data_IF_616030105736
#
_entry.id   IF_616030105736
#
_cell.length_a   1.000
_cell.length_b   1.000
_cell.length_c   1.000
_cell.angle_alpha   90.00
_cell.angle_beta   90.00
_cell.angle_gamma   90.00
#
_symmetry.space_group_name_H-M   'P 1'
#
loop_
_entity.id
_entity.type
_entity.pdbx_description
1 polymer ?
#
# COMPACT_ATOMS: atom_id res chain seq x y z
N UNK A 1 -2.72 16.08 -20.36
CA UNK A 1 -1.37 15.72 -19.62
C UNK A 1 -1.46 14.39 -19.37
N UNK A 2 -0.38 13.90 -18.79
CA UNK A 2 0.18 12.85 -18.26
C UNK A 2 -0.51 12.66 -16.50
N UNK A 3 -0.43 11.53 -16.38
CA UNK A 3 -0.53 11.47 -14.77
C UNK A 3 0.54 11.65 -14.37
N UNK A 4 0.43 12.45 -12.92
CA UNK A 4 2.17 12.65 -12.14
C UNK A 4 2.19 11.58 -11.38
N UNK A 5 1.37 11.25 -10.46
CA UNK A 5 1.59 9.88 -9.37
C UNK A 5 0.81 8.84 -9.56
N UNK A 6 1.12 7.15 -9.25
CA UNK A 6 0.81 6.39 -8.87
C UNK A 6 0.57 5.96 -7.48
N UNK A 7 -0.38 5.63 -7.08
CA UNK A 7 0.13 5.08 -5.25
C UNK A 7 -0.33 3.57 -5.23
N UNK A 8 0.55 2.71 -4.74
CA UNK A 8 0.79 1.43 -5.06
C UNK A 8 0.51 0.97 -3.48
N UNK A 9 -0.93 0.31 -3.45
CA UNK A 9 -1.05 0.06 -1.88
C UNK A 9 -1.02 -1.44 -1.82
N UNK A 10 0.20 -2.15 -0.42
CA UNK A 10 0.49 -3.57 -0.77
C UNK A 10 0.48 -3.90 0.69
N UNK A 11 0.09 -5.39 0.78
CA UNK A 11 0.20 -5.75 2.15
C UNK A 11 1.21 -6.76 2.54
N UNK A 12 2.30 -6.31 3.37
CA UNK A 12 3.62 -6.88 3.22
C UNK A 12 3.45 -7.90 4.75
N UNK A 13 2.37 -8.53 4.98
CA UNK A 13 2.49 -9.86 5.78
C UNK A 13 1.69 -10.62 4.99
N UNK A 14 1.94 -10.94 3.80
CA UNK A 14 1.54 -12.04 3.20
C UNK A 14 2.64 -12.55 2.32
N UNK A 15 3.52 -13.17 2.23
CA UNK A 15 4.52 -13.66 1.64
C UNK A 15 4.61 -13.68 0.00
N UNK A 16 5.35 -11.93 -0.46
CA UNK A 16 5.04 -11.65 -1.65
C UNK A 16 3.99 -11.73 -2.41
N UNK A 17 2.42 -12.05 -1.71
CA UNK A 17 1.27 -11.87 -2.36
C UNK A 17 1.15 -10.51 -3.40
N UNK A 18 1.36 -9.74 -3.37
CA UNK A 18 1.34 -8.06 -3.42
C UNK A 18 2.57 -7.57 -4.55
N UNK A 19 3.39 -8.68 -5.35
CA UNK A 19 4.27 -8.50 -6.29
C UNK A 19 3.31 -8.32 -7.31
N UNK A 20 2.50 -9.03 -7.55
CA UNK A 20 1.78 -8.70 -9.04
C UNK A 20 1.16 -7.53 -8.99
N UNK A 21 0.75 -6.94 -7.77
CA UNK A 21 0.41 -5.34 -7.70
C UNK A 21 0.77 -4.71 -7.88
N UNK A 22 2.04 -4.67 -7.68
CA UNK A 22 3.19 -3.87 -7.72
C UNK A 22 3.62 -4.15 -9.25
N UNK A 23 4.01 -5.28 -9.65
CA UNK A 23 4.12 -5.25 -11.14
C UNK A 23 3.48 -4.14 -12.10
N UNK A 24 1.93 -4.68 -11.48
CA UNK A 24 1.40 -3.61 -12.67
C UNK A 24 1.10 -2.30 -12.00
N UNK A 25 1.12 -1.95 -11.19
CA UNK A 25 1.30 -0.37 -10.94
C UNK A 25 2.68 0.08 -11.23
N UNK A 26 3.74 -0.49 -11.49
CA UNK A 26 4.91 -0.22 -12.23
C UNK A 26 4.77 -0.08 -13.87
N UNK A 27 3.54 -0.61 -14.29
CA UNK A 27 3.73 -0.91 -15.73
C UNK A 27 2.46 0.63 -15.78
N UNK A 28 1.66 0.58 -15.13
CA UNK A 28 0.87 1.70 -15.47
C UNK A 28 1.64 3.05 -15.08
N UNK A 29 2.48 3.02 -14.30
CA UNK A 29 3.29 4.35 -14.08
C UNK A 29 4.06 4.64 -15.00
N UNK A 30 4.57 3.80 -15.42
CA UNK A 30 5.58 3.80 -16.64
C UNK A 30 4.62 4.32 -17.84
N UNK A 31 3.64 3.78 -18.35
CA UNK A 31 3.07 3.93 -19.50
C UNK A 31 2.34 5.15 -19.15
N UNK A 32 1.93 5.99 -18.45
CA UNK A 32 1.96 7.61 -18.00
C UNK A 32 2.84 8.28 -17.64
N UNK A 33 4.27 8.06 -17.90
CA UNK A 33 5.29 8.71 -17.31
C UNK A 33 4.88 9.34 -16.18
N UNK A 34 4.17 8.54 -15.14
CA UNK A 34 4.27 9.29 -13.47
C UNK A 34 4.91 8.45 -12.49
N UNK A 35 5.36 9.09 -11.59
CA UNK A 35 6.29 8.58 -10.33
C UNK A 35 5.14 7.33 -9.71
N UNK A 36 5.95 6.50 -9.16
CA UNK A 36 5.39 5.53 -8.34
C UNK A 36 5.70 5.76 -7.09
N UNK A 37 4.90 6.07 -6.24
CA UNK A 37 5.27 5.74 -4.55
C UNK A 37 4.43 4.86 -4.11
N UNK A 38 4.80 3.95 -3.40
CA UNK A 38 4.14 2.83 -2.43
C UNK A 38 3.77 2.66 -1.30
N UNK A 39 2.30 2.63 -0.98
CA UNK A 39 2.28 2.27 0.70
C UNK A 39 1.90 1.26 1.65
N UNK A 40 3.06 1.23 2.64
CA UNK A 40 1.81 -0.07 3.17
C UNK A 40 1.59 0.59 4.89
N UNK A 41 0.45 0.17 5.47
CA UNK A 41 -0.23 0.09 6.86
C UNK A 41 -0.38 -0.66 7.76
N UNK A 42 0.88 -0.36 8.92
CA UNK A 42 0.81 -1.10 9.78
C UNK A 42 -0.54 -1.06 10.79
N UNK A 43 -1.14 -2.19 11.58
CA UNK A 43 -2.27 -1.99 12.39
C UNK A 43 -1.64 -1.34 13.60
N UNK A 44 -2.77 0.10 13.88
CA UNK A 44 -2.74 0.75 15.34
C UNK A 44 -3.21 -0.30 16.33
N UNK A 45 -2.35 -1.24 16.24
CA UNK A 45 -2.85 -2.53 17.82
C UNK A 45 -3.26 -2.04 19.19
N UNK A 46 -4.54 -1.09 18.81
CA UNK A 46 -5.44 -0.67 20.31
C UNK A 46 -4.36 0.15 21.13
N UNK A 47 -3.48 1.01 20.19
CA UNK A 47 -2.63 2.06 21.13
C UNK A 47 -3.70 3.15 21.80
N UNK A 48 -4.74 3.11 21.39
CA UNK A 48 -5.81 3.90 22.07
C UNK A 48 -6.51 2.93 23.54
N UNK A 49 -6.24 1.76 23.54
CA UNK A 49 -6.72 0.82 24.54
C UNK A 49 -5.52 0.49 25.44
N UNK A 50 -4.81 -0.31 25.08
CA UNK A 50 -3.89 -0.72 25.65
C UNK A 50 -2.02 -0.07 25.48
N UNK A 51 -2.17 1.34 25.21
CA UNK A 51 -0.96 2.29 25.20
C UNK A 51 -0.64 2.12 26.09
N UNK A 52 -0.80 1.98 27.15
CA UNK A 52 0.03 2.26 28.65
C UNK A 52 0.80 0.98 28.98
N UNK A 53 0.79 0.04 27.81
CA UNK A 53 1.59 -1.40 27.79
C UNK A 53 2.31 -1.17 26.55
N UNK A 54 2.43 -0.42 25.24
CA UNK A 54 3.31 -0.53 24.40
C UNK A 54 3.66 1.16 24.31
N UNK A 55 5.23 0.29 24.70
CA UNK A 55 6.37 1.82 24.52
C UNK A 55 6.50 2.47 23.39
N UNK A 56 6.63 3.24 22.82
CA UNK A 56 6.89 4.11 21.88
C UNK A 56 8.24 3.26 21.20
N UNK A 57 8.90 2.79 21.72
CA UNK A 57 9.86 1.85 20.90
C UNK A 57 9.53 0.38 20.47
N UNK A 58 8.98 0.16 20.96
CA UNK A 58 8.08 -1.24 20.39
C UNK A 58 7.63 -0.89 18.80
N UNK A 59 6.36 0.56 18.91
CA UNK A 59 6.02 0.92 17.84
C UNK A 59 6.94 1.45 16.53
N UNK A 60 8.03 1.88 17.01
CA UNK A 60 9.03 2.77 16.16
C UNK A 60 9.77 0.98 15.74
N UNK A 61 9.95 0.22 16.38
CA UNK A 61 10.41 -1.29 15.54
C UNK A 61 9.99 -1.58 15.00
N UNK A 62 8.57 -1.88 15.17
CA UNK A 62 7.18 -2.29 14.34
C UNK A 62 7.51 -1.65 12.74
N UNK A 63 7.57 -0.68 12.72
CA UNK A 63 7.33 0.60 11.57
C UNK A 63 9.16 0.44 10.79
N UNK A 64 9.76 0.52 11.59
CA UNK A 64 11.11 0.50 10.74
C UNK A 64 11.30 -1.04 10.12
N UNK A 65 10.69 -2.01 10.88
CA UNK A 65 10.33 -3.45 10.27
C UNK A 65 9.77 -3.37 8.81
N UNK A 66 8.33 -2.78 9.46
CA UNK A 66 7.56 -3.13 8.14
C UNK A 66 8.33 -1.73 6.99
N UNK A 67 9.41 -1.44 6.85
CA UNK A 67 9.82 -0.23 6.03
C UNK A 67 10.63 -1.35 5.36
N UNK A 68 11.20 -2.02 6.00
CA UNK A 68 12.82 -3.31 5.61
C UNK A 68 11.92 -4.13 4.58
N UNK A 69 10.48 -4.66 5.63
CA UNK A 69 9.79 -5.47 4.46
C UNK A 69 9.38 -4.89 3.02
N UNK A 70 8.40 -3.45 2.92
CA UNK A 70 8.35 -2.79 2.00
C UNK A 70 9.16 -2.37 1.22
N UNK A 71 11.00 -2.24 1.82
CA UNK A 71 11.73 -2.69 0.47
C UNK A 71 12.75 -3.35 0.14
N UNK A 72 12.17 -5.17 0.72
CA UNK A 72 12.27 -6.04 0.06
C UNK A 72 11.46 -6.43 -0.83
N UNK A 73 10.28 -6.08 -0.88
CA UNK A 73 9.06 -6.35 -1.56
C UNK A 73 8.95 -5.56 -2.83
N UNK A 74 9.75 -4.39 -2.93
CA UNK A 74 9.41 -3.59 -4.17
C UNK A 74 10.50 -4.24 -5.04
N UNK A 75 12.12 -4.36 -4.17
CA UNK A 75 13.23 -5.05 -4.77
C UNK A 75 12.64 -6.39 -5.29
N UNK A 76 12.02 -6.90 -4.65
CA UNK A 76 11.93 -8.46 -5.30
C UNK A 76 10.86 -8.34 -6.49
N UNK A 77 9.62 -7.17 -6.83
CA UNK A 77 8.36 -6.96 -7.70
C UNK A 77 9.72 -6.56 -8.87
N UNK A 78 10.36 -5.18 -8.84
CA UNK A 78 10.93 -4.40 -9.50
C UNK A 78 12.16 -5.01 -9.82
N UNK A 79 12.90 -5.35 -9.35
CA UNK A 79 14.61 -5.65 -9.43
C UNK A 79 15.42 -4.83 -8.22
N UNK A 80 16.76 -5.30 -8.20
CA UNK A 80 17.31 -4.55 -7.01
C UNK A 80 17.68 -3.36 -7.45
N UNK A 81 17.49 -2.17 -6.29
CA UNK A 81 17.79 -1.34 -6.61
C UNK A 81 16.32 -0.09 -6.37
N UNK A 82 15.76 -1.05 -7.03
CA UNK A 82 14.16 -0.51 -7.49
C UNK A 82 13.74 0.51 -6.39
N UNK A 83 13.78 -0.22 -5.08
CA UNK A 83 13.43 0.89 -3.84
C UNK A 83 13.95 2.33 -3.98
N UNK A 84 15.15 2.36 -4.44
CA UNK A 84 15.82 3.90 -4.45
C UNK A 84 14.69 4.71 -5.31
N UNK A 85 14.11 4.40 -6.52
CA UNK A 85 13.83 5.16 -7.32
C UNK A 85 12.07 5.93 -6.88
N UNK A 86 11.32 5.05 -5.85
CA UNK A 86 10.12 5.30 -5.58
C UNK A 86 10.21 5.51 -4.00
N UNK A 87 8.93 6.32 -3.61
CA UNK A 87 8.76 7.07 -2.38
C UNK A 87 7.89 5.59 -1.65
N UNK A 88 8.57 5.08 -0.59
CA UNK A 88 8.23 4.23 0.73
C UNK A 88 7.67 4.42 1.60
N UNK A 89 5.89 4.71 1.90
CA UNK A 89 5.41 5.22 2.67
C UNK A 89 5.16 4.20 3.66
N UNK A 90 5.27 4.06 5.12
CA UNK A 90 4.56 3.08 6.25
C UNK A 90 3.91 3.90 7.25
N UNK A 91 2.46 3.69 7.04
CA UNK A 91 1.48 4.49 7.73
C UNK A 91 0.99 3.75 9.03
N UNK A 92 0.32 4.03 10.16
CA UNK A 92 -0.19 3.34 11.17
C UNK A 92 -1.76 3.54 11.27
N UNK A 93 -2.90 2.61 10.83
CA UNK A 93 -3.94 3.47 11.98
C UNK A 93 -4.58 1.40 10.52
N UNK A 94 -5.94 2.54 9.90
CA UNK A 94 -6.75 1.93 9.39
C UNK A 94 -6.13 1.71 8.31
N UNK A 95 -5.78 0.72 7.49
CA UNK A 95 -6.02 0.65 5.79
C UNK A 95 -6.12 1.70 5.02
N UNK A 96 -7.61 1.37 4.99
CA UNK A 96 -8.57 2.48 3.65
C UNK A 96 -8.27 4.01 4.26
N UNK A 97 -7.78 4.30 5.49
CA UNK A 97 -8.00 5.50 5.81
C UNK A 97 -6.82 6.09 5.35
N UNK A 98 -5.54 5.20 6.18
CA UNK A 98 -4.47 6.19 5.51
C UNK A 98 -4.31 6.06 4.00
N UNK A 99 -4.43 4.78 3.16
CA UNK A 99 -4.33 4.80 1.72
C UNK A 99 -4.70 6.50 1.10
N UNK A 100 -6.31 6.77 1.71
CA UNK A 100 -6.86 7.76 1.10
C UNK A 100 -6.16 9.15 1.94
N UNK A 101 -5.60 8.94 2.82
CA UNK A 101 -5.20 10.54 3.46
C UNK A 101 -3.55 10.76 2.41
N UNK A 102 -2.71 9.55 1.92
CA UNK A 102 -1.82 9.65 1.98
C UNK A 102 -2.00 10.11 0.30
N UNK A 103 -3.18 9.53 -0.79
CA UNK A 103 -3.35 9.82 -1.95
C UNK A 103 -3.55 11.05 -1.96
N UNK A 104 -4.33 11.59 -1.24
CA UNK A 104 -4.97 12.90 -1.22
C UNK A 104 -3.46 13.90 -1.30
N UNK A 105 -2.54 13.99 0.26
CA UNK A 105 -1.32 14.34 0.27
C UNK A 105 -0.56 14.54 -0.75
N UNK A 106 -0.48 13.73 -1.78
CA UNK A 106 0.87 13.28 -2.72
C UNK A 106 0.14 13.86 -3.92
N UNK A 107 -1.31 14.12 -3.97
CA UNK A 107 -2.09 14.44 -5.25
C UNK A 107 -1.94 12.81 -6.08
N UNK A 108 -1.87 11.93 -5.65
CA UNK A 108 -2.42 10.70 -6.23
C UNK A 108 -2.97 10.99 -7.21
N UNK A 109 -3.32 10.57 -8.61
CA UNK A 109 -4.22 10.65 -9.78
C UNK A 109 -4.75 9.09 -10.06
N UNK A 110 -4.06 8.25 -9.53
CA UNK A 110 -4.65 6.57 -9.84
C UNK A 110 -4.03 6.00 -8.54
N UNK A 111 -4.91 5.26 -7.44
CA UNK A 111 -4.34 4.37 -6.69
C UNK A 111 -4.04 2.51 -7.29
N UNK A 112 -3.51 1.76 -7.26
CA UNK A 112 -3.42 0.66 -7.38
C UNK A 112 -3.18 -0.24 -5.97
N UNK A 113 -4.12 -0.83 -5.99
CA UNK A 113 -4.55 -1.80 -4.60
C UNK A 113 -5.30 -3.36 -5.19
N UNK A 114 -5.05 -4.44 -4.50
CA UNK A 114 -4.99 -5.65 -4.38
C UNK A 114 -6.49 -6.02 -4.14
N UNK A 115 -7.18 -6.86 -4.94
CA UNK A 115 -8.41 -7.98 -4.07
C UNK A 115 -8.25 -9.22 -3.83
N UNK A 116 -7.28 -9.62 -2.86
CA UNK A 116 -7.20 -10.87 -3.10
C UNK A 116 -8.42 -11.80 -2.47
N UNK A 117 -8.61 -13.23 -3.04
CA UNK A 117 -9.53 -13.74 -3.00
C UNK A 117 -9.32 -14.64 -2.07
N UNK A 118 -10.52 -14.35 -0.70
CA UNK A 118 -10.30 -14.95 0.36
C UNK A 118 -10.59 -16.64 0.23
N UNK A 119 -10.59 -17.51 1.01
CA UNK A 119 -10.50 -18.63 0.89
C UNK A 119 -12.12 -19.23 1.16
N UNK A 120 -13.41 -17.88 1.41
CA UNK A 120 -14.59 -18.48 1.03
C UNK A 120 -14.82 -17.83 0.48
N UNK A 121 -15.60 -17.91 -0.41
CA UNK A 121 -16.70 -17.46 -1.54
C UNK A 121 -17.32 -15.97 -1.95
N UNK A 122 -16.19 -15.34 -0.98
CA UNK A 122 -16.44 -14.12 -1.15
C UNK A 122 -15.85 -13.36 -2.70
N UNK A 123 -16.83 -13.47 -3.65
CA UNK A 123 -16.31 -12.61 -4.95
C UNK A 123 -16.09 -11.12 -5.09
N UNK A 124 -16.38 -10.38 -4.02
CA UNK A 124 -15.86 -9.08 -3.64
C UNK A 124 -14.60 -8.33 -3.47
N UNK A 125 -14.50 -7.46 -3.60
CA UNK A 125 -13.24 -6.94 -2.86
C UNK A 125 -13.52 -7.19 -1.85
N UNK A 126 -12.02 -7.20 -1.27
CA UNK A 126 -11.68 -7.53 0.53
C UNK A 126 -11.93 -5.91 0.67
N UNK A 127 -12.16 -5.61 2.80
CA UNK A 127 -12.94 -4.52 2.74
C UNK A 127 -12.14 -3.40 2.69
N UNK A 128 -10.77 -3.12 2.64
CA UNK A 128 -10.11 -2.69 2.55
C UNK A 128 -9.99 -1.80 0.60
N UNK A 129 -10.10 -2.70 0.21
CA UNK A 129 -10.44 -2.24 -1.40
C UNK A 129 -11.69 -1.98 -1.93
N UNK A 130 -12.51 -2.37 -1.40
CA UNK A 130 -13.82 -1.87 -1.27
C UNK A 130 -14.15 -0.68 -0.91
N UNK A 131 -13.39 -0.09 0.07
CA UNK A 131 -13.97 1.13 0.63
C UNK A 131 -13.05 1.87 -0.08
N UNK A 132 -11.64 1.62 -0.24
CA UNK A 132 -10.74 2.79 -1.01
C UNK A 132 -11.56 2.82 -2.54
N UNK A 133 -12.02 1.91 -3.05
CA UNK A 133 -12.46 2.47 -4.26
C UNK A 133 -14.08 3.16 -3.83
N UNK A 134 -14.44 2.92 -3.21
CA UNK A 134 -15.88 3.97 -2.36
C UNK A 134 -15.70 4.99 -2.14
N UNK A 135 -14.51 5.52 -1.61
CA UNK A 135 -13.83 7.11 -0.94
C UNK A 135 -13.58 7.22 -1.74
N UNK A 136 -12.34 6.87 -2.57
CA UNK A 136 -11.66 7.58 -3.55
C UNK A 136 -12.23 8.92 -4.40
N UNK A 137 -11.12 9.94 -4.17
CA UNK A 137 -11.49 11.11 -5.15
C UNK A 137 -10.88 10.84 -6.25
N UNK A 138 -9.77 9.79 -6.35
CA UNK A 138 -9.20 9.74 -7.75
C UNK A 138 -9.60 7.78 -8.36
N UNK A 139 -9.09 7.54 -9.40
CA UNK A 139 -9.43 6.44 -10.23
C UNK A 139 -8.52 5.32 -9.43
N UNK A 140 -9.29 4.24 -8.69
CA UNK A 140 -8.57 3.39 -8.23
C UNK A 140 -8.35 1.78 -9.26
N UNK A 141 -7.49 1.28 -9.47
CA UNK A 141 -7.11 0.05 -10.44
C UNK A 141 -7.10 -0.96 -9.71
N UNK A 142 -8.11 -2.31 -9.54
CA UNK A 142 -8.19 -3.11 -8.64
C UNK A 142 -7.51 -3.90 -9.03
N UNK A 143 -6.37 -5.06 -8.59
CA UNK A 143 -5.69 -5.74 -9.46
C UNK A 143 -6.15 -7.50 -8.72
N UNK A 144 -6.40 -8.01 -9.53
CA UNK A 144 -7.13 -9.45 -8.75
C UNK A 144 -6.03 -10.29 -8.83
N UNK A 145 -6.12 -11.31 -7.74
CA UNK A 145 -4.99 -12.27 -8.09
C UNK A 145 -5.21 -13.84 -7.89
#
# INVERSE_FOLDING_TARGET
>A
MSMKTVLCAVDISNDNRDVGVLKQAARLAEMEGAQLDVITVVPDFGMSVVGAFFDKGHHDKMVAEARTRLDDLVNTALGDGASDDQRHVVATGSAYEEILKIADTIKAELIVIGAHKPDFSDYLLGPNAARVVRHSSCSVYVVRS
#
